data_IF_331755609551
#
_entry.id   IF_331755609551
#
_cell.length_a   1.000
_cell.length_b   1.000
_cell.length_c   1.000
_cell.angle_alpha   90.00
_cell.angle_beta   90.00
_cell.angle_gamma   90.00
#
_symmetry.space_group_name_H-M   'P 1'
#
loop_
_entity.id
_entity.type
_entity.pdbx_description
1 polymer ?
#
# COMPACT_ATOMS: atom_id res chain seq x y z
N UNK A 1 -15.77 8.08 -6.00
CA UNK A 1 -15.26 6.84 -6.19
C UNK A 1 -13.95 6.90 -5.25
N UNK A 2 -12.56 7.61 -5.50
CA UNK A 2 -11.32 7.55 -5.21
C UNK A 2 -11.71 8.01 -3.78
N UNK A 3 -12.46 8.76 -3.00
CA UNK A 3 -12.26 8.63 -1.50
C UNK A 3 -12.99 7.57 -1.03
N UNK A 4 -13.79 6.36 -1.41
CA UNK A 4 -14.23 5.45 -0.93
C UNK A 4 -13.51 4.33 -1.02
N UNK A 5 -12.41 4.28 -2.18
CA UNK A 5 -11.50 3.69 -2.28
C UNK A 5 -10.53 3.80 -0.96
N UNK A 6 -10.48 4.81 -0.48
CA UNK A 6 -9.57 5.07 0.37
C UNK A 6 -9.36 4.71 1.85
N UNK A 7 -10.74 5.29 1.96
CA UNK A 7 -12.16 5.02 3.23
C UNK A 7 -11.79 3.08 3.51
N UNK A 8 -12.16 2.17 2.09
CA UNK A 8 -12.01 0.97 2.26
C UNK A 8 -10.25 -0.10 2.31
N UNK A 9 -9.48 1.03 2.03
CA UNK A 9 -8.18 0.46 2.20
C UNK A 9 -7.87 0.96 3.52
N UNK A 10 -7.98 2.03 4.12
CA UNK A 10 -8.01 2.19 5.66
C UNK A 10 -8.79 1.38 6.47
N UNK A 11 -9.85 0.89 6.09
CA UNK A 11 -10.73 0.07 7.21
C UNK A 11 -10.06 -1.55 6.91
N UNK A 12 -9.49 -2.04 5.89
CA UNK A 12 -8.96 -2.86 5.64
C UNK A 12 -7.94 -3.28 5.94
N UNK A 13 -6.91 -2.33 5.81
CA UNK A 13 -5.79 -2.25 7.03
C UNK A 13 -5.70 -2.59 8.32
N UNK A 14 -6.62 -1.62 9.17
CA UNK A 14 -6.94 -1.67 10.19
C UNK A 14 -7.22 -3.21 10.78
N UNK A 15 -8.04 -3.64 9.88
CA UNK A 15 -8.81 -5.14 10.16
C UNK A 15 -7.70 -5.99 10.44
N UNK A 16 -6.86 -6.13 9.10
CA UNK A 16 -6.09 -6.96 9.28
C UNK A 16 -4.69 -7.18 9.81
N UNK A 17 -4.35 -5.55 10.71
CA UNK A 17 -3.94 -5.66 11.44
C UNK A 17 -3.87 -5.30 13.35
N UNK A 18 -5.13 -4.72 13.15
CA UNK A 18 -5.39 -5.19 14.37
C UNK A 18 -6.10 -6.26 15.01
N UNK A 19 -6.35 -7.20 14.58
CA UNK A 19 -6.77 -8.53 14.76
C UNK A 19 -8.08 -8.75 15.34
N UNK A 20 -8.98 -7.88 14.53
CA UNK A 20 -10.16 -7.94 15.76
C UNK A 20 -11.24 -8.88 15.15
N UNK A 21 -10.60 -10.18 15.36
CA UNK A 21 -11.80 -11.66 14.44
C UNK A 21 -13.57 -11.34 14.80
N UNK A 22 -13.32 -10.55 15.95
CA UNK A 22 -14.84 -11.02 16.39
C UNK A 22 -15.73 -9.70 17.11
N UNK A 23 -15.31 -8.54 17.29
CA UNK A 23 -15.81 -7.12 17.68
C UNK A 23 -14.81 -5.86 17.11
N UNK A 24 -15.59 -5.07 16.37
CA UNK A 24 -14.76 -4.13 15.54
C UNK A 24 -15.57 -3.00 17.04
N UNK A 25 -14.43 -2.04 17.45
CA UNK A 25 -14.83 -0.85 18.20
C UNK A 25 -15.24 -0.01 17.29
N UNK A 26 -16.10 0.64 17.77
CA UNK A 26 -16.75 2.16 16.64
C UNK A 26 -15.77 3.12 17.06
N UNK A 27 -15.13 3.15 17.98
CA UNK A 27 -14.02 4.16 18.44
C UNK A 27 -12.76 4.11 17.43
N UNK A 28 -12.71 2.99 16.43
CA UNK A 28 -11.39 2.80 15.81
C UNK A 28 -11.99 3.15 14.14
N UNK A 29 -13.36 3.21 13.96
CA UNK A 29 -13.94 3.40 12.76
C UNK A 29 -14.42 4.80 13.12
N UNK A 30 -14.32 5.53 13.79
CA UNK A 30 -15.07 6.99 13.63
C UNK A 30 -13.47 8.16 14.12
N UNK A 31 -12.81 7.74 14.78
CA UNK A 31 -11.72 8.71 15.52
C UNK A 31 -10.55 8.80 14.48
N UNK A 32 -10.78 10.30 14.18
CA UNK A 32 -9.73 10.95 13.38
C UNK A 32 -9.57 10.37 11.89
N UNK A 33 -10.69 9.37 11.26
CA UNK A 33 -10.29 8.79 9.99
C UNK A 33 -10.47 10.28 9.32
N UNK A 34 -11.17 11.14 8.55
CA UNK A 34 -10.62 12.47 7.97
C UNK A 34 -9.51 12.99 8.36
N UNK A 35 -8.93 13.00 9.51
CA UNK A 35 -7.48 13.33 9.54
C UNK A 35 -6.60 12.29 9.21
N UNK A 36 -6.68 11.45 9.15
CA UNK A 36 -6.11 10.10 8.66
C UNK A 36 -5.74 10.20 7.20
N UNK A 37 -6.75 10.29 6.74
CA UNK A 37 -7.45 10.42 4.78
C UNK A 37 -6.47 11.39 4.79
N UNK A 38 -6.68 12.99 5.33
CA UNK A 38 -5.84 14.27 4.87
C UNK A 38 -4.36 14.06 4.88
N UNK A 39 -4.04 13.42 6.31
CA UNK A 39 -2.45 13.13 6.73
C UNK A 39 -1.89 11.97 5.43
N UNK A 40 -2.98 10.92 4.71
CA UNK A 40 -2.36 10.37 3.90
C UNK A 40 -2.35 10.81 2.61
N UNK A 41 -3.43 11.44 2.35
CA UNK A 41 -3.35 12.77 0.76
C UNK A 41 -2.24 13.24 0.79
N UNK A 42 -1.92 14.34 1.98
CA UNK A 42 -0.31 15.54 2.18
C UNK A 42 0.50 14.58 2.16
N UNK A 43 0.88 13.57 2.84
CA UNK A 43 1.85 12.80 3.29
C UNK A 43 2.48 12.11 2.07
N UNK A 44 0.92 11.59 1.10
CA UNK A 44 1.14 11.37 0.15
C UNK A 44 1.95 12.20 -1.47
N UNK A 45 1.86 13.33 -1.06
CA UNK A 45 1.79 14.13 -2.30
C UNK A 45 3.40 14.01 -2.13
N UNK A 46 3.80 14.64 -0.34
CA UNK A 46 5.15 14.83 -0.01
C UNK A 46 6.16 13.53 -0.16
N UNK A 47 5.82 12.72 -0.07
CA UNK A 47 6.46 11.18 -0.47
C UNK A 47 6.61 11.17 -1.89
N UNK A 48 5.13 11.60 -2.72
CA UNK A 48 5.94 11.26 -4.04
C UNK A 48 6.34 12.51 -4.56
N UNK A 49 6.81 13.58 -4.20
CA UNK A 49 7.56 15.01 -4.55
C UNK A 49 9.13 14.20 -3.99
N UNK A 50 9.15 13.87 -2.83
CA UNK A 50 10.42 13.16 -2.19
C UNK A 50 11.00 12.32 -3.16
N UNK A 51 10.72 11.14 -3.98
CA UNK A 51 10.90 10.26 -4.66
C UNK A 51 11.18 10.69 -5.81
N UNK A 52 10.38 12.01 -6.76
CA UNK A 52 10.42 12.25 -7.72
C UNK A 52 11.69 12.83 -7.86
N UNK A 53 11.96 14.04 -6.94
CA UNK A 53 13.34 14.70 -6.58
C UNK A 53 14.79 13.90 -6.44
N UNK A 54 14.52 13.24 -5.33
CA UNK A 54 15.54 11.71 -5.39
C UNK A 54 15.51 10.96 -6.61
N UNK A 55 14.78 10.49 -7.57
CA UNK A 55 15.06 9.86 -8.20
C UNK A 55 15.78 10.54 -9.70
N UNK A 56 15.90 12.00 -9.85
CA UNK A 56 17.21 12.28 -10.79
C UNK A 56 18.34 12.29 -10.29
N UNK A 57 18.58 11.74 -9.24
CA UNK A 57 19.56 10.75 -8.92
C UNK A 57 20.07 9.25 -8.63
N UNK A 58 18.89 8.78 -9.32
CA UNK A 58 18.19 7.28 -9.10
C UNK A 58 18.38 7.03 -7.31
N UNK A 59 19.77 6.47 -7.42
CA UNK A 59 20.17 6.18 -5.53
C UNK A 59 19.55 7.07 -4.78
N UNK A 60 19.11 8.32 -4.62
CA UNK A 60 18.69 8.57 -3.52
C UNK A 60 16.82 8.87 -3.51
N UNK A 61 16.83 8.40 -4.83
CA UNK A 61 15.44 8.21 -5.49
C UNK A 61 14.67 6.53 -5.11
N UNK A 62 15.34 5.64 -4.89
CA UNK A 62 15.14 3.99 -4.10
C UNK A 62 15.21 4.22 -2.88
N UNK A 63 16.83 5.57 -2.19
CA UNK A 63 16.34 5.14 -0.39
C UNK A 63 15.10 5.76 -0.40
N UNK A 64 15.04 7.27 -0.99
CA UNK A 64 13.27 7.86 -0.73
C UNK A 64 12.04 7.39 -0.64
N UNK A 65 12.25 5.98 -1.18
CA UNK A 65 10.94 5.10 -2.05
C UNK A 65 11.21 4.25 -0.74
N UNK A 66 12.59 3.57 -0.47
CA UNK A 66 12.16 2.43 0.41
C UNK A 66 12.06 3.50 1.97
N UNK A 67 12.61 4.26 2.07
CA UNK A 67 12.53 4.77 3.35
C UNK A 67 11.50 5.58 3.97
N UNK A 68 10.38 5.88 3.01
CA UNK A 68 9.25 6.40 3.40
C UNK A 68 7.68 5.14 3.09
N UNK A 69 8.29 4.22 2.49
CA UNK A 69 7.05 3.19 1.82
C UNK A 69 6.24 2.45 3.34
N UNK A 70 6.44 2.91 4.38
CA UNK A 70 5.88 2.47 5.92
C UNK A 70 5.38 3.80 6.31
N UNK A 71 5.58 5.17 6.15
CA UNK A 71 4.73 6.27 5.93
C UNK A 71 3.23 5.59 6.54
N UNK A 72 2.51 5.22 5.12
CA UNK A 72 1.14 4.74 5.14
C UNK A 72 0.85 3.40 6.17
N UNK A 73 1.41 3.36 7.13
CA UNK A 73 1.12 2.41 8.27
C UNK A 73 1.48 2.83 9.43
N UNK A 74 2.09 3.70 9.58
CA UNK A 74 1.85 5.25 10.82
C UNK A 74 1.04 5.97 10.71
N UNK A 75 0.24 6.42 9.46
CA UNK A 75 -0.91 7.48 9.53
C UNK A 75 -1.94 6.39 9.67
N UNK A 76 -1.76 5.28 8.81
CA UNK A 76 -3.21 4.29 9.00
C UNK A 76 -3.32 3.35 10.37
N UNK A 77 -2.34 3.35 10.92
CA UNK A 77 -2.58 2.41 12.31
C UNK A 77 -2.51 2.90 13.60
N UNK A 78 -0.89 4.22 13.44
CA UNK A 78 -0.66 4.68 14.75
C UNK A 78 -1.61 6.19 14.80
N UNK A 79 -2.01 6.57 13.70
CA UNK A 79 -3.13 7.72 13.48
C UNK A 79 -2.22 8.30 13.74
N UNK A 80 -0.49 8.82 13.60
CA UNK A 80 0.31 9.43 12.94
C UNK A 80 -0.05 10.58 12.06
N UNK A 81 0.17 12.01 12.12
CA UNK A 81 0.49 13.03 11.11
C UNK A 81 1.45 12.58 10.38
N UNK A 82 1.14 13.31 9.00
CA UNK A 82 2.31 12.70 8.32
C UNK A 82 3.74 13.43 8.60
N UNK A 83 4.14 14.42 8.92
CA UNK A 83 5.51 14.59 9.50
C UNK A 83 5.98 13.86 10.68
N UNK A 84 5.53 13.36 11.63
CA UNK A 84 5.89 12.46 11.98
C UNK A 84 6.07 11.26 11.33
N UNK A 85 5.02 10.18 10.69
CA UNK A 85 5.10 9.41 9.83
C UNK A 85 6.29 9.69 8.98
N UNK A 86 7.00 10.10 8.57
CA UNK A 86 7.95 10.28 7.85
C UNK A 86 9.14 10.36 8.46
N UNK A 87 9.17 11.58 9.48
CA UNK A 87 10.71 10.63 10.43
C UNK A 87 10.79 9.39 11.32
N UNK A 88 9.69 9.34 11.69
CA UNK A 88 10.03 7.53 12.14
C UNK A 88 9.90 6.16 11.28
N UNK A 89 9.18 6.24 10.14
CA UNK A 89 9.34 5.41 9.33
C UNK A 89 10.71 5.88 8.35
N UNK A 90 11.43 6.89 8.30
CA UNK A 90 13.25 7.15 8.07
C UNK A 90 13.84 6.32 9.34
N UNK A 91 13.53 6.50 10.22
CA UNK A 91 14.21 5.93 11.66
C UNK A 91 14.13 4.30 11.51
N UNK A 92 13.03 3.88 11.30
CA UNK A 92 13.26 2.70 11.21
C UNK A 92 13.64 1.78 9.84
N UNK A 93 13.87 2.17 8.99
CA UNK A 93 14.53 2.13 7.25
C UNK A 93 15.95 2.25 7.56
N UNK A 94 16.29 3.28 8.25
CA UNK A 94 18.02 3.56 8.44
C UNK A 94 18.54 2.42 9.32
N UNK A 95 19.82 2.13 8.45
CA UNK A 95 20.40 1.00 8.92
C UNK A 95 20.46 -0.40 8.05
N UNK A 96 19.01 -1.04 8.03
CA UNK A 96 18.70 -1.64 7.00
C UNK A 96 18.44 -1.45 5.82
N UNK A 97 18.67 -0.64 4.84
CA UNK A 97 18.45 -0.22 3.54
C UNK A 97 18.40 -1.12 2.70
N UNK A 98 19.88 -1.96 2.49
CA UNK A 98 20.06 -3.38 1.89
C UNK A 98 19.26 -4.46 2.04
N UNK A 99 18.80 -4.74 3.35
CA UNK A 99 17.77 -5.46 3.22
C UNK A 99 16.53 -5.44 2.84
N UNK A 100 15.92 -4.26 3.14
CA UNK A 100 14.50 -3.50 2.03
C UNK A 100 14.74 -3.40 0.95
N UNK A 101 15.71 -3.36 0.55
CA UNK A 101 15.83 -2.90 -1.04
C UNK A 101 16.13 -4.50 -1.57
N UNK A 102 16.59 -5.35 -1.54
CA UNK A 102 16.43 -6.98 -1.77
C UNK A 102 15.13 -7.79 -1.49
N UNK A 103 14.15 -7.41 -0.07
CA UNK A 103 12.87 -7.50 -0.41
C UNK A 103 12.08 -7.20 -1.22
N UNK A 104 11.92 -5.43 -1.44
CA UNK A 104 11.87 -5.05 -2.51
C UNK A 104 12.13 -5.65 -3.94
N UNK A 105 13.12 -5.98 -4.27
CA UNK A 105 13.43 -6.70 -5.42
C UNK A 105 13.13 -8.14 -5.24
N UNK A 106 12.99 -8.78 -4.86
CA UNK A 106 12.38 -10.19 -4.57
C UNK A 106 10.57 -10.08 -5.03
N UNK A 107 9.89 -9.37 -4.30
CA UNK A 107 8.83 -8.93 -4.58
C UNK A 107 8.25 -8.50 -5.87
N UNK A 108 9.41 -7.45 -6.11
CA UNK A 108 9.24 -7.04 -7.68
C UNK A 108 9.27 -7.94 -8.45
N UNK A 109 10.16 -8.62 -8.77
CA UNK A 109 10.84 -9.97 -9.53
C UNK A 109 9.39 -11.00 -9.53
N UNK A 110 9.32 -11.37 -8.00
CA UNK A 110 7.28 -11.96 -8.49
C UNK A 110 6.91 -11.56 -9.10
N UNK A 111 5.94 -10.31 -8.92
CA UNK A 111 5.86 -9.32 -9.78
C UNK A 111 6.30 -9.34 -11.17
N UNK A 112 6.76 -8.96 -11.40
CA UNK A 112 7.29 -8.82 -12.74
C UNK A 112 7.14 -10.21 -13.91
N UNK A 113 7.57 -11.20 -13.43
CA UNK A 113 7.23 -13.08 -13.86
C UNK A 113 5.77 -13.18 -13.61
N UNK A 114 5.00 -12.67 -12.80
CA UNK A 114 3.64 -12.86 -13.23
C UNK A 114 3.10 -11.87 -14.48
N UNK A 115 3.52 -10.74 -14.28
CA UNK A 115 3.41 -9.86 -15.05
C UNK A 115 3.31 -10.36 -16.64
N UNK A 116 4.23 -10.87 -16.53
CA UNK A 116 4.86 -11.21 -18.09
C UNK A 116 3.72 -12.69 -18.54
N UNK A 117 3.45 -13.41 -17.65
CA UNK A 117 2.87 -14.60 -17.64
C UNK A 117 1.56 -14.43 -18.37
N UNK A 118 1.01 -13.07 -17.47
CA UNK A 118 -0.37 -12.46 -18.12
C UNK A 118 -0.19 -11.77 -19.20
N UNK A 119 1.21 -11.29 -19.77
CA UNK A 119 0.98 -10.33 -20.78
C UNK A 119 0.93 -11.53 -22.05
N UNK A 120 1.87 -12.72 -21.54
CA UNK A 120 1.66 -13.49 -22.62
C UNK A 120 0.52 -14.52 -22.91
N UNK A 121 -0.27 -15.11 -21.94
CA UNK A 121 -1.19 -15.31 -21.40
C UNK A 121 -2.38 -14.31 -22.43
N UNK A 122 -2.41 -13.55 -22.40
CA UNK A 122 -3.23 -12.81 -22.82
C UNK A 122 -3.39 -12.30 -24.87
N UNK A 123 -2.09 -12.38 -25.19
CA UNK A 123 -1.98 -12.44 -26.72
C UNK A 123 -1.90 -13.73 -27.14
N UNK A 124 -2.09 -14.99 -26.09
CA UNK A 124 -2.45 -16.38 -26.39
C UNK A 124 -3.69 -16.50 -27.16
N UNK A 125 -4.55 -16.06 -25.98
CA UNK A 125 -6.32 -16.12 -26.13
C UNK A 125 -6.60 -14.90 -25.53
N UNK A 126 -8.14 -14.14 -26.01
CA UNK A 126 -9.02 -13.45 -24.89
C UNK A 126 -9.79 -14.34 -24.33
N UNK A 127 -10.04 -15.66 -24.54
CA UNK A 127 -10.55 -16.26 -23.32
C UNK A 127 -9.47 -16.69 -22.18
N UNK A 128 -8.06 -16.83 -22.51
CA UNK A 128 -6.82 -16.97 -21.70
C UNK A 128 -6.83 -16.08 -20.48
N UNK A 129 -6.92 -14.89 -21.37
CA UNK A 129 -6.84 -12.94 -20.23
C UNK A 129 -8.26 -13.30 -19.56
N UNK A 130 -9.11 -13.43 -19.80
CA UNK A 130 -10.52 -13.28 -18.66
C UNK A 130 -10.56 -14.06 -17.48
N UNK A 131 -10.13 -15.23 -17.92
CA UNK A 131 -9.55 -16.17 -16.93
C UNK A 131 -8.60 -15.83 -16.06
N UNK A 132 -7.40 -15.55 -16.31
CA UNK A 132 -6.37 -14.92 -15.77
C UNK A 132 -6.55 -14.07 -14.81
N UNK A 133 -7.16 -13.15 -15.04
CA UNK A 133 -7.94 -11.53 -14.65
C UNK A 133 -9.14 -12.17 -13.54
N UNK A 134 -10.21 -12.76 -14.09
CA UNK A 134 -11.17 -13.40 -12.97
C UNK A 134 -10.71 -14.51 -12.15
N UNK A 135 -9.01 -15.08 -11.94
CA UNK A 135 -8.39 -15.33 -10.64
C UNK A 135 -7.68 -14.69 -9.99
N UNK A 136 -7.16 -13.33 -10.49
CA UNK A 136 -6.78 -12.52 -9.92
C UNK A 136 -7.90 -11.89 -8.84
N UNK A 137 -8.69 -10.92 -9.45
CA UNK A 137 -9.85 -10.20 -8.94
C UNK A 137 -10.81 -10.92 -8.14
N UNK A 138 -11.18 -12.37 -8.63
CA UNK A 138 -11.97 -13.05 -7.66
C UNK A 138 -12.14 -12.90 -6.29
N UNK A 139 -10.83 -13.07 -5.68
CA UNK A 139 -10.28 -13.00 -4.11
C UNK A 139 -10.53 -11.57 -3.58
N UNK A 140 -10.04 -10.98 -4.28
CA UNK A 140 -11.02 -9.03 -4.26
C UNK A 140 -11.96 -8.90 -3.99
N UNK A 141 -12.69 -9.16 -4.65
CA UNK A 141 -13.96 -9.16 -5.03
C UNK A 141 -15.18 -9.85 -3.80
N UNK A 142 -14.54 -11.10 -3.59
CA UNK A 142 -14.98 -11.96 -2.17
C UNK A 142 -14.96 -10.78 -0.98
N UNK A 143 -13.49 -10.42 -0.92
CA UNK A 143 -13.16 -9.44 0.38
C UNK A 143 -13.96 -8.15 0.04
N UNK A 144 -14.38 -7.38 -0.63
CA UNK A 144 -14.48 -6.24 -0.94
C UNK A 144 -16.36 -6.69 -0.49
N UNK A 145 -17.17 -7.84 -0.76
CA UNK A 145 -18.68 -8.21 -0.48
C UNK A 145 -18.43 -8.27 1.03
N UNK A 146 -17.36 -9.16 1.76
CA UNK A 146 -17.19 -9.40 3.13
C UNK A 146 -17.19 -7.89 4.16
N UNK A 147 -16.36 -6.97 3.30
CA UNK A 147 -16.26 -5.52 4.33
C UNK A 147 -17.96 -4.60 3.86
N UNK A 148 -19.27 -5.07 3.06
CA UNK A 148 -19.62 -4.64 2.96
C UNK A 148 -21.11 -4.88 3.60
N UNK A 149 -21.01 -6.23 4.00
CA UNK A 149 -22.08 -7.08 4.16
C UNK A 149 -21.78 -7.56 5.78
#
# INVERSE_FOLDING_TARGET
>A
LFLVLQYMALVATRILVGGYERTIPNDLLTRNIPLAIVNLFVGGIVYSALVVIGSILVIPGIIAYLAFVFMTVYIAVEDENFVAALGDSWSLTRGNWLRLFLLFVVIGVIGGVLGVLFSIGSMLSPAASTILSALVFLPFSVLSLGIIA
#
